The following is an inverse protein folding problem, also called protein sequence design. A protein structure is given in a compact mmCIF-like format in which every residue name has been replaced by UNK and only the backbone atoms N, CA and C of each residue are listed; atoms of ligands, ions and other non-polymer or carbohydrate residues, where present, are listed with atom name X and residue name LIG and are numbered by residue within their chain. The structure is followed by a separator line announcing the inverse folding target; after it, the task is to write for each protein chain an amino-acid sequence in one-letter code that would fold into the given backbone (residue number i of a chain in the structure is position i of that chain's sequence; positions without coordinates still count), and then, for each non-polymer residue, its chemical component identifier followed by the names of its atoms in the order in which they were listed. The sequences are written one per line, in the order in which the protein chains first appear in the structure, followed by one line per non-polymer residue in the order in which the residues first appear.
data_IF_760823742474
#
_entry.id   IF_760823742474
#
_cell.length_a   1.000
_cell.length_b   1.000
_cell.length_c   1.000
_cell.angle_alpha   90.00
_cell.angle_beta   90.00
_cell.angle_gamma   90.00
#
_symmetry.space_group_name_H-M   'P 1'
#
loop_
_entity.id
_entity.type
_entity.pdbx_description
1 polymer ?
#
# COMPACT_ATOMS: atom_id res chain seq x y z
N UNK A 1 28.37 65.46 -23.29
CA UNK A 1 27.09 64.71 -23.20
C UNK A 1 26.80 63.21 -22.21
N UNK A 2 26.18 63.66 -21.70
CA UNK A 2 25.70 62.09 -20.59
C UNK A 2 24.02 61.40 -20.69
N UNK A 3 24.09 60.47 -21.13
CA UNK A 3 22.87 59.74 -21.33
C UNK A 3 21.83 59.50 -20.34
N UNK A 4 21.19 59.81 -19.85
CA UNK A 4 20.81 59.08 -18.16
C UNK A 4 20.04 57.63 -18.41
N UNK A 5 20.43 56.84 -17.82
CA UNK A 5 20.01 55.47 -18.29
C UNK A 5 18.17 55.98 -17.44
N UNK A 6 17.10 55.34 -17.99
CA UNK A 6 15.90 54.99 -17.74
C UNK A 6 15.64 53.95 -16.47
N UNK A 7 15.97 54.37 -15.15
CA UNK A 7 15.85 53.30 -14.52
C UNK A 7 14.24 53.39 -14.03
N UNK A 8 13.54 51.83 -14.77
CA UNK A 8 12.68 51.01 -14.91
C UNK A 8 12.56 51.02 -13.30
N UNK A 9 11.13 51.80 -13.28
CA UNK A 9 10.70 51.97 -11.56
C UNK A 9 9.83 50.16 -10.90
N UNK A 10 10.81 49.65 -10.43
CA UNK A 10 10.38 48.63 -10.15
C UNK A 10 9.16 48.74 -9.10
N UNK A 11 8.06 48.43 -10.18
CA UNK A 11 6.73 48.21 -9.44
C UNK A 11 7.02 46.89 -7.71
N UNK A 12 6.52 48.02 -6.98
CA UNK A 12 6.54 47.14 -5.70
C UNK A 12 5.36 46.14 -5.32
N UNK A 13 4.93 45.09 -5.01
CA UNK A 13 4.16 43.81 -4.85
C UNK A 13 2.98 45.13 -4.09
N UNK A 14 2.01 45.13 -4.24
CA UNK A 14 1.05 45.88 -2.67
C UNK A 14 0.40 44.80 -1.67
N UNK A 15 0.52 44.97 -0.64
CA UNK A 15 -0.07 44.38 0.58
C UNK A 15 -1.75 43.80 0.03
N UNK A 16 -2.23 44.47 -0.32
CA UNK A 16 -3.68 44.19 -0.90
C UNK A 16 -3.82 43.39 -2.03
N UNK A 17 -2.42 43.32 -2.59
CA UNK A 17 -2.51 42.22 -3.96
C UNK A 17 -2.08 40.85 -2.81
N UNK A 18 -1.52 40.64 -2.41
CA UNK A 18 -1.11 39.13 -1.42
C UNK A 18 -2.54 38.87 -0.40
N UNK A 19 -3.01 40.18 -0.26
CA UNK A 19 -4.03 39.86 0.87
C UNK A 19 -5.78 39.22 -0.13
N UNK A 20 -5.70 39.37 -1.91
CA UNK A 20 -6.86 39.06 -2.19
C UNK A 20 -6.88 37.59 -2.91
N UNK A 21 -5.12 37.63 -2.71
CA UNK A 21 -4.79 36.39 -3.61
C UNK A 21 -4.87 35.12 -2.46
N UNK A 22 -4.54 35.16 -1.04
CA UNK A 22 -4.83 34.39 -0.21
C UNK A 22 -6.18 34.15 0.40
N UNK A 23 -7.01 35.44 0.09
CA UNK A 23 -8.68 35.01 0.52
C UNK A 23 -9.52 33.91 -0.81
N UNK A 24 -8.53 33.92 -2.21
CA UNK A 24 -8.95 33.30 -3.30
C UNK A 24 -8.47 31.84 -2.46
N UNK A 25 -7.03 32.07 -2.67
CA UNK A 25 -6.56 30.59 -2.60
C UNK A 25 -7.11 29.75 -1.39
N UNK A 26 -7.51 30.90 -0.31
CA UNK A 26 -8.65 30.03 0.78
C UNK A 26 -9.74 29.84 0.65
N UNK A 27 -10.54 30.15 -0.06
CA UNK A 27 -12.23 29.80 -0.81
C UNK A 27 -11.47 28.35 -1.42
N UNK A 28 -10.63 28.61 -3.17
CA UNK A 28 -10.69 27.14 -2.95
C UNK A 28 -9.90 25.74 -2.53
N UNK A 29 -9.28 25.84 -2.00
CA UNK A 29 -8.90 25.24 -0.94
C UNK A 29 -10.28 24.43 0.56
N UNK A 30 -10.81 25.40 0.65
CA UNK A 30 -11.82 25.36 1.80
C UNK A 30 -12.15 24.14 0.75
N UNK A 31 -13.30 24.23 -0.82
CA UNK A 31 -13.87 23.59 -1.73
C UNK A 31 -13.48 22.17 -1.89
N UNK A 32 -12.26 22.22 -2.14
CA UNK A 32 -11.59 21.25 -2.89
C UNK A 32 -10.90 20.36 -1.66
N UNK A 33 -10.49 20.33 -0.69
CA UNK A 33 -9.70 19.71 0.21
C UNK A 33 -10.85 18.33 0.88
N UNK A 34 -12.36 18.69 0.79
CA UNK A 34 -13.20 18.10 1.52
C UNK A 34 -13.50 16.50 0.23
N UNK A 35 -13.69 17.37 -0.61
CA UNK A 35 -13.75 16.31 -2.11
C UNK A 35 -12.66 15.41 -2.18
N UNK A 36 -11.33 15.19 -1.66
CA UNK A 36 -10.51 14.38 -2.23
C UNK A 36 -10.35 12.94 -1.40
N UNK A 37 -10.94 12.94 -0.42
CA UNK A 37 -11.12 12.46 0.94
C UNK A 37 -11.63 10.77 0.79
N UNK A 38 -12.48 10.98 0.39
CA UNK A 38 -13.19 9.47 -0.34
C UNK A 38 -12.43 9.12 -1.56
N UNK A 39 -11.69 9.69 -2.59
CA UNK A 39 -10.95 9.01 -3.63
C UNK A 39 -9.76 8.48 -3.38
N UNK A 40 -9.23 9.23 -2.13
CA UNK A 40 -8.16 8.79 -1.53
C UNK A 40 -8.25 7.64 -1.12
N UNK A 41 -9.39 7.57 0.08
CA UNK A 41 -9.57 6.04 0.49
C UNK A 41 -10.00 4.44 -0.12
N UNK A 42 -10.86 5.14 -1.16
CA UNK A 42 -11.29 4.09 -2.51
C UNK A 42 -9.75 3.65 -3.36
N UNK A 43 -8.83 4.62 -3.27
CA UNK A 43 -7.36 4.41 -3.81
C UNK A 43 -6.99 3.13 -2.80
N UNK A 44 -6.54 3.08 -1.40
CA UNK A 44 -6.02 2.27 -0.55
C UNK A 44 -7.20 1.27 -1.00
N UNK A 45 -8.59 1.43 -0.50
CA UNK A 45 -9.24 -0.11 -0.79
C UNK A 45 -8.95 -0.24 -1.93
N UNK A 46 -8.33 -0.18 -2.97
CA UNK A 46 -8.20 -0.68 -4.34
C UNK A 46 -6.90 -2.00 -3.66
N UNK A 47 -5.93 -0.68 -3.43
CA UNK A 47 -4.81 -1.24 -3.32
C UNK A 47 -4.64 -2.49 -1.88
N UNK A 48 -5.26 -2.50 -0.66
CA UNK A 48 -5.46 -3.54 0.19
C UNK A 48 -5.93 -4.43 -0.89
N UNK A 49 -7.10 -4.63 -1.70
CA UNK A 49 -7.42 -5.73 -2.15
C UNK A 49 -6.91 -6.19 -2.94
N UNK A 50 -5.57 -5.57 -3.85
CA UNK A 50 -4.88 -6.07 -5.16
C UNK A 50 -3.60 -6.81 -4.25
N UNK A 51 -2.90 -6.17 -3.13
CA UNK A 51 -2.53 -6.50 -2.79
C UNK A 51 -2.79 -8.37 -1.78
N UNK A 52 -3.93 -7.75 -1.09
CA UNK A 52 -4.85 -9.21 -0.60
C UNK A 52 -4.58 -10.23 -1.96
N UNK A 53 -5.10 -10.01 -2.93
CA UNK A 53 -5.52 -10.96 -4.38
C UNK A 53 -3.93 -11.44 -4.79
N UNK A 54 -2.88 -10.21 -4.56
CA UNK A 54 -1.73 -11.36 -4.93
C UNK A 54 -1.06 -12.37 -4.09
N UNK A 55 -1.39 -11.91 -2.75
CA UNK A 55 -0.36 -12.63 -1.85
C UNK A 55 -1.39 -13.83 -1.88
N UNK A 56 -2.92 -13.73 -1.66
CA UNK A 56 -3.86 -14.97 -1.79
C UNK A 56 -3.56 -15.78 -3.12
N UNK A 57 -2.97 -15.48 -4.10
CA UNK A 57 -2.87 -16.37 -5.33
C UNK A 57 -1.20 -16.58 -5.21
N UNK A 58 -0.02 -16.37 -4.53
CA UNK A 58 0.71 -17.02 -4.27
C UNK A 58 0.71 -18.09 -3.26
N UNK A 59 -0.22 -18.38 -2.44
CA UNK A 59 -0.34 -18.71 -1.07
C UNK A 59 -1.51 -20.28 -1.61
N UNK A 60 -2.03 -19.85 -2.73
CA UNK A 60 -2.61 -21.14 -3.57
C UNK A 60 -1.45 -21.45 -4.39
N UNK A 61 -0.93 -21.14 -5.42
CA UNK A 61 0.53 -21.55 -5.84
C UNK A 61 0.94 -22.27 -4.89
N UNK A 62 1.83 -21.97 -3.87
CA UNK A 62 2.46 -22.79 -3.10
C UNK A 62 1.37 -24.29 -2.68
N UNK A 63 0.40 -24.15 -2.05
CA UNK A 63 -0.32 -25.33 -1.92
C UNK A 63 -0.75 -25.73 -3.32
N UNK A 64 -0.66 -25.40 -4.46
CA UNK A 64 -1.13 -26.60 -5.41
C UNK A 64 0.21 -27.34 -5.54
N UNK A 65 1.64 -26.78 -5.33
CA UNK A 65 2.80 -27.46 -5.50
C UNK A 65 3.40 -28.08 -4.37
N UNK A 66 3.03 -27.80 -3.05
CA UNK A 66 3.54 -28.45 -1.97
C UNK A 66 2.36 -29.30 -1.01
N UNK A 67 1.57 -28.93 -1.49
CA UNK A 67 0.18 -29.35 -0.70
C UNK A 67 -0.40 -29.36 1.07
N UNK A 68 0.29 -28.18 1.08
CA UNK A 68 0.35 -27.96 2.29
C UNK A 68 0.59 -26.06 2.22
N UNK A 69 0.17 -25.22 3.11
CA UNK A 69 0.35 -24.01 3.12
C UNK A 69 1.75 -23.43 3.90
N UNK A 70 2.39 -22.17 3.67
CA UNK A 70 3.78 -22.45 4.63
C UNK A 70 3.05 -21.97 5.48
N UNK A 71 3.90 -21.81 6.54
CA UNK A 71 3.86 -21.85 8.27
C UNK A 71 3.81 -20.18 8.43
N UNK A 72 4.77 -19.49 7.53
CA UNK A 72 4.74 -17.96 7.23
C UNK A 72 4.39 -17.23 6.36
N UNK A 73 3.67 -16.40 6.29
CA UNK A 73 3.13 -15.37 5.02
C UNK A 73 4.61 -15.14 4.29
N UNK A 74 6.11 -14.66 5.16
CA UNK A 74 7.14 -14.41 4.44
C UNK A 74 7.61 -15.52 3.62
N UNK A 75 7.50 -16.70 4.01
CA UNK A 75 7.94 -18.01 3.09
C UNK A 75 7.67 -17.74 2.34
N UNK A 76 6.64 -17.32 1.18
CA UNK A 76 6.32 -16.86 -0.06
C UNK A 76 7.34 -16.34 -0.83
N UNK A 77 8.58 -15.72 -0.29
CA UNK A 77 9.48 -14.58 -0.72
C UNK A 77 11.04 -15.61 -0.64
N UNK A 78 10.69 -17.06 -0.04
CA UNK A 78 11.97 -17.96 -0.27
C UNK A 78 12.21 -18.51 -2.03
N UNK A 79 13.98 -18.14 -1.41
CA UNK A 79 14.45 -18.93 -2.55
C UNK A 79 14.57 -20.42 -2.73
N UNK A 80 14.47 -21.02 -2.05
CA UNK A 80 14.90 -22.29 -1.32
C UNK A 80 13.78 -23.00 -0.43
N UNK A 81 13.48 -24.29 -0.51
CA UNK A 81 12.50 -24.95 0.65
C UNK A 81 13.87 -25.06 1.78
N UNK A 82 15.03 -24.61 1.96
CA UNK A 82 15.69 -24.60 3.24
C UNK A 82 15.13 -24.26 4.79
N UNK A 83 14.78 -25.16 5.51
CA UNK A 83 13.87 -24.69 6.64
C UNK A 83 12.52 -24.22 6.77
N UNK A 84 12.40 -24.48 5.30
CA UNK A 84 10.53 -24.00 4.99
C UNK A 84 9.72 -25.14 6.21
N UNK A 85 8.55 -24.89 7.11
CA UNK A 85 7.86 -25.58 7.40
C UNK A 85 6.66 -25.31 6.82
N UNK A 86 5.66 -26.20 6.59
CA UNK A 86 4.36 -26.45 6.12
C UNK A 86 3.39 -26.24 7.69
N UNK A 87 2.14 -25.44 6.97
CA UNK A 87 0.81 -25.16 8.07
C UNK A 87 0.50 -26.66 9.06
N UNK A 88 0.90 -27.50 8.70
CA UNK A 88 1.01 -28.72 9.47
C UNK A 88 1.80 -28.85 10.39
N UNK A 89 3.21 -27.83 9.92
CA UNK A 89 4.10 -28.20 10.96
C UNK A 89 5.42 -28.98 10.41
N UNK A 90 5.47 -29.54 9.90
CA UNK A 90 6.28 -30.42 9.02
C UNK A 90 7.32 -29.71 8.15
N UNK A 91 8.14 -30.62 7.65
CA UNK A 91 9.34 -29.78 6.87
C UNK A 91 8.72 -29.85 5.27
N UNK A 92 8.86 -28.48 4.72
CA UNK A 92 8.39 -28.47 3.61
C UNK A 92 9.30 -29.40 2.58
N UNK A 93 9.14 -30.49 1.65
CA UNK A 93 10.29 -31.22 0.73
C UNK A 93 10.70 -30.51 -0.21
N UNK A 94 11.90 -30.22 -0.64
CA UNK A 94 12.67 -29.25 -1.64
C UNK A 94 11.87 -29.66 -3.08
N UNK A 95 11.76 -31.06 -3.30
CA UNK A 95 11.02 -31.36 -4.65
C UNK A 95 9.73 -30.70 -4.64
N UNK A 96 8.72 -30.05 -3.98
CA UNK A 96 7.67 -29.55 -4.16
C UNK A 96 7.72 -27.97 -4.37
N UNK A 97 8.78 -28.12 -3.45
CA UNK A 97 9.21 -26.34 -4.03
C UNK A 97 9.78 -25.85 -5.60
N UNK A 98 9.03 -24.76 -5.88
CA UNK A 98 9.07 -23.81 -7.01
C UNK A 98 9.36 -22.73 -6.78
N UNK A 99 9.21 -22.11 -5.99
CA UNK A 99 9.51 -20.18 -5.65
C UNK A 99 10.81 -19.64 -5.96
N UNK A 100 10.94 -18.37 -6.00
CA UNK A 100 9.97 -17.78 -5.11
C UNK A 100 8.13 -17.31 -5.67
N UNK A 101 7.39 -17.63 -4.80
CA UNK A 101 6.18 -17.51 -4.95
C UNK A 101 5.24 -15.78 -5.18
N UNK A 102 6.11 -15.37 -4.43
CA UNK A 102 5.05 -13.66 -4.18
C UNK A 102 6.90 -12.56 -4.93
N UNK A 103 6.68 -11.88 -5.79
CA UNK A 103 7.64 -11.05 -6.68
C UNK A 103 6.96 -9.63 -7.24
N UNK A 104 6.75 -8.95 -5.97
CA UNK A 104 5.95 -7.93 -5.98
C UNK A 104 6.06 -6.15 -6.39
N UNK A 105 7.59 -6.73 -6.05
CA UNK A 105 8.18 -5.53 -4.75
C UNK A 105 9.52 -5.50 -5.15
N UNK A 106 10.64 -4.29 -6.05
CA UNK A 106 11.77 -3.81 -5.67
C UNK A 106 12.23 -4.79 -4.25
N UNK A 107 13.27 -5.49 -4.04
CA UNK A 107 14.12 -5.87 -3.10
C UNK A 107 13.40 -6.98 -2.21
N UNK A 108 12.03 -7.98 -2.65
CA UNK A 108 11.91 -9.03 -2.20
C UNK A 108 11.05 -9.12 -0.83
N UNK A 109 9.99 -7.92 -0.70
CA UNK A 109 9.73 -7.60 0.58
C UNK A 109 8.17 -7.89 0.03
N UNK A 110 7.22 -8.34 1.14
CA UNK A 110 5.77 -8.69 0.86
C UNK A 110 5.08 -7.09 1.65
N UNK A 111 3.73 -6.58 0.54
CA UNK A 111 3.25 -5.25 0.30
C UNK A 111 3.35 -4.46 1.96
N UNK A 112 2.96 -3.13 2.16
CA UNK A 112 2.88 -2.84 3.50
C UNK A 112 0.77 -2.70 3.49
N UNK A 113 0.44 -2.61 4.30
CA UNK A 113 -1.21 -2.36 4.47
C UNK A 113 -1.33 -1.14 4.22
N UNK A 114 -2.08 -0.41 3.37
CA UNK A 114 -2.35 0.97 3.47
C UNK A 114 -3.41 1.45 4.73
N UNK A 115 -3.60 0.65 5.51
CA UNK A 115 -4.68 1.25 6.62
C UNK A 115 -4.18 1.12 7.94
N UNK A 116 -3.05 -0.01 7.97
CA UNK A 116 -2.07 0.42 8.98
C UNK A 116 -0.57 1.02 9.13
N UNK A 117 -0.46 0.84 8.04
CA UNK A 117 1.45 1.61 7.46
C UNK A 117 1.78 0.52 8.19
N UNK A 118 1.88 -0.89 8.08
CA UNK A 118 2.91 -1.49 8.47
C UNK A 118 2.87 -3.35 7.47
N UNK A 119 3.35 -3.87 7.48
CA UNK A 119 3.26 -5.33 7.59
C UNK A 119 2.84 -6.61 8.36
N UNK A 120 1.60 -6.17 8.90
CA UNK A 120 1.32 -7.21 9.87
C UNK A 120 0.23 -7.82 9.49
N UNK A 121 -0.10 -8.25 8.25
CA UNK A 121 -1.18 -9.53 7.48
C UNK A 121 -1.23 -10.13 8.69
N UNK A 122 -2.34 -10.39 9.09
CA UNK A 122 -3.22 -11.58 9.62
C UNK A 122 -3.06 -12.65 8.79
N UNK A 123 -2.52 -13.89 9.19
CA UNK A 123 -2.28 -14.83 8.21
C UNK A 123 -2.24 -16.31 9.07
N UNK A 124 -3.26 -17.28 8.86
CA UNK A 124 -3.66 -18.44 9.55
C UNK A 124 -3.08 -19.72 8.29
N UNK A 125 -1.90 -19.87 8.74
CA UNK A 125 -1.30 -21.24 8.09
C UNK A 125 -2.01 -22.48 8.18
N UNK A 126 -3.27 -22.64 8.25
CA UNK A 126 -3.94 -23.95 8.52
C UNK A 126 -4.80 -23.38 7.47
N UNK A 127 -5.66 -22.50 7.24
CA UNK A 127 -6.38 -22.16 6.31
C UNK A 127 -5.93 -21.85 5.33
N UNK A 128 -4.81 -20.96 5.14
CA UNK A 128 -4.20 -20.09 4.22
C UNK A 128 -5.03 -18.42 3.91
N UNK A 129 -5.68 -18.64 5.24
CA UNK A 129 -6.19 -17.28 5.16
C UNK A 129 -5.29 -15.84 4.98
N UNK A 130 -5.54 -15.19 4.84
CA UNK A 130 -5.01 -13.79 4.58
C UNK A 130 -5.92 -12.74 4.52
N UNK A 131 -5.44 -11.67 5.75
CA UNK A 131 -6.56 -10.74 6.44
C UNK A 131 -5.64 -9.73 6.44
N UNK A 132 -6.34 -8.08 6.37
CA UNK A 132 -5.50 -7.04 6.48
C UNK A 132 -5.64 -6.87 8.49
N UNK A 133 -5.01 -6.23 9.41
CA UNK A 133 -4.79 -6.22 10.35
C UNK A 133 -5.32 -4.41 10.77
N UNK A 134 -6.16 -4.31 9.62
CA UNK A 134 -6.63 -2.91 10.57
C UNK A 134 -8.00 -3.31 10.92
N UNK A 135 -8.30 -2.94 12.05
CA UNK A 135 -10.10 -2.34 12.43
C UNK A 135 -10.68 -1.53 12.10
N UNK A 136 -10.41 -0.97 10.83
CA UNK A 136 -10.88 -0.13 10.48
C UNK A 136 -12.31 -0.49 9.50
N UNK A 137 -13.02 0.35 9.40
CA UNK A 137 -14.40 -0.30 8.60
C UNK A 137 -14.06 0.59 6.89
N UNK A 138 -14.55 -0.56 5.95
CA UNK A 138 -14.64 -0.52 4.46
C UNK A 138 -15.51 0.87 4.30
N UNK A 139 -15.71 1.05 2.86
CA UNK A 139 -16.80 2.23 2.34
C UNK A 139 -18.61 1.26 2.24
N UNK A 140 -17.79 -0.14 2.22
CA UNK A 140 -19.49 -0.40 1.68
C UNK A 140 -19.79 -1.55 3.55
N UNK A 141 -19.18 -1.02 4.51
CA UNK A 141 -19.59 -1.15 5.83
C UNK A 141 -18.77 -2.30 6.36
N UNK A 142 -18.21 -3.05 5.89
CA UNK A 142 -17.43 -4.56 6.22
C UNK A 142 -16.42 -3.76 7.07
N UNK A 143 -15.70 -4.59 7.68
CA UNK A 143 -14.27 -4.43 8.23
C UNK A 143 -13.20 -5.37 7.53
N UNK A 144 -12.17 -4.09 7.88
CA UNK A 144 -10.41 -4.70 6.52
C UNK A 144 -9.93 -6.08 7.24
N UNK A 145 -10.65 -5.80 8.83
CA UNK A 145 -10.16 -7.39 9.18
C UNK A 145 -10.35 -8.57 8.48
N UNK A 146 -12.03 -8.31 8.16
CA UNK A 146 -12.45 -9.66 7.25
C UNK A 146 -12.23 -9.48 5.86
N UNK A 147 -11.51 -9.00 5.41
CA UNK A 147 -11.03 -8.77 3.92
C UNK A 147 -9.97 -9.59 3.59
#
# INVERSE_FOLDING_TARGET
MWRHPNELRRKGFTLIEVMIVIVVLAILAAIVIPRIWPTVREARESELRANLHGMRASLALFYAHCGDWPSKLADLLATDATGLVGGNGNPIPPDCFQGPYFITTPGGVLPTDPFTGARDWQYDPRTGAVHSASTKTATDGTLYSSW
#
